data_IF_799614313085
#
_entry.id   IF_799614313085
#
_cell.length_a   1.000
_cell.length_b   1.000
_cell.length_c   1.000
_cell.angle_alpha   90.00
_cell.angle_beta   90.00
_cell.angle_gamma   90.00
#
_symmetry.space_group_name_H-M   'P 1'
#
loop_
_entity.id
_entity.type
_entity.pdbx_description
1 polymer ?
#
# COMPACT_ATOMS: atom_id res chain seq x y z
N UNK A 1 10.93 12.10 -12.32
CA UNK A 1 9.41 12.65 -11.73
C UNK A 1 8.79 10.83 -10.88
N UNK A 2 9.14 10.00 -11.46
CA UNK A 2 8.92 8.74 -10.76
C UNK A 2 9.85 9.06 -9.50
N UNK A 3 11.21 9.06 -9.62
CA UNK A 3 11.94 9.25 -8.11
C UNK A 3 11.25 9.80 -7.56
N UNK A 4 11.42 11.09 -7.61
CA UNK A 4 11.06 12.01 -7.04
C UNK A 4 9.53 11.75 -5.99
N UNK A 5 8.60 11.02 -6.71
CA UNK A 5 7.01 10.35 -6.21
C UNK A 5 7.47 10.17 -5.33
N UNK A 6 8.06 8.62 -5.62
CA UNK A 6 8.35 7.31 -4.72
C UNK A 6 9.84 7.76 -3.25
N UNK A 7 10.31 8.82 -3.39
CA UNK A 7 10.95 9.21 -2.33
C UNK A 7 10.43 10.42 -1.30
N UNK A 8 9.33 10.88 -1.82
CA UNK A 8 8.07 11.57 -0.77
C UNK A 8 7.26 11.03 -0.09
N UNK A 9 7.62 11.89 0.92
CA UNK A 9 6.52 10.98 2.19
C UNK A 9 4.93 11.24 1.84
N UNK A 10 4.11 9.64 1.77
CA UNK A 10 2.61 9.55 0.99
C UNK A 10 2.66 9.87 -0.50
N UNK A 11 3.69 10.06 -1.09
CA UNK A 11 3.66 9.96 -2.34
C UNK A 11 3.15 9.03 -3.40
N UNK A 12 2.07 9.50 -4.25
CA UNK A 12 1.54 8.43 -5.00
C UNK A 12 1.31 9.34 -6.63
N UNK A 13 1.33 8.05 -7.30
CA UNK A 13 1.04 8.34 -8.92
C UNK A 13 0.94 7.34 -9.68
N UNK A 14 -0.37 8.22 -10.62
CA UNK A 14 -1.05 7.61 -11.48
C UNK A 14 -0.15 8.14 -12.73
N UNK A 15 0.00 6.78 -13.61
CA UNK A 15 0.53 6.60 -15.22
C UNK A 15 -0.17 5.55 -16.04
N UNK A 16 -0.58 7.31 -16.75
CA UNK A 16 -1.94 6.65 -17.72
C UNK A 16 -0.73 6.71 -18.90
N UNK A 17 -1.12 5.86 -19.66
CA UNK A 17 -0.27 5.79 -21.22
C UNK A 17 -0.36 4.50 -21.89
N UNK A 18 0.08 4.30 -23.31
CA UNK A 18 -0.36 3.29 -23.71
C UNK A 18 -0.01 2.30 -23.66
N UNK A 19 0.12 0.67 -23.66
CA UNK A 19 0.64 -0.47 -23.79
C UNK A 19 2.32 -0.23 -23.99
N UNK A 20 3.03 -1.37 -23.13
CA UNK A 20 4.19 -0.96 -24.05
C UNK A 20 5.64 -0.05 -23.55
N UNK A 21 5.05 1.16 -22.83
CA UNK A 21 5.64 2.36 -22.64
C UNK A 21 6.81 2.40 -21.44
N UNK A 22 7.07 0.92 -20.75
CA UNK A 22 7.42 0.72 -19.73
C UNK A 22 7.64 1.24 -18.87
N UNK A 23 6.57 1.77 -18.09
CA UNK A 23 5.91 1.76 -16.96
C UNK A 23 5.87 1.35 -15.29
N UNK A 24 5.66 0.15 -15.59
CA UNK A 24 5.98 -0.85 -14.58
C UNK A 24 7.38 -1.40 -14.19
N UNK A 25 8.15 -1.07 -15.49
CA UNK A 25 9.76 -1.39 -15.48
C UNK A 25 10.85 -0.07 -14.94
N UNK A 26 10.14 1.58 -15.10
CA UNK A 26 10.16 2.35 -14.54
C UNK A 26 9.93 2.35 -13.20
N UNK A 27 9.01 1.79 -12.40
CA UNK A 27 8.51 1.94 -11.02
C UNK A 27 9.53 1.13 -10.60
N UNK A 28 9.76 -0.04 -10.70
CA UNK A 28 9.97 -1.42 -10.06
C UNK A 28 11.68 -0.97 -10.18
N UNK A 29 12.52 -0.21 -11.34
CA UNK A 29 13.78 0.12 -11.50
C UNK A 29 14.23 1.23 -10.09
N UNK A 30 13.31 1.70 -9.81
CA UNK A 30 13.50 3.08 -9.31
C UNK A 30 13.09 2.98 -7.84
N UNK A 31 12.49 1.70 -7.32
CA UNK A 31 12.09 1.26 -6.20
C UNK A 31 13.28 0.42 -5.60
N UNK A 32 13.76 -0.64 -6.72
CA UNK A 32 14.81 -1.40 -6.65
C UNK A 32 16.03 -0.36 -5.89
N UNK A 33 16.27 0.30 -6.73
CA UNK A 33 17.43 1.54 -6.63
C UNK A 33 17.58 2.66 -4.84
N UNK A 34 16.19 2.94 -4.59
CA UNK A 34 15.91 3.37 -2.92
C UNK A 34 16.01 2.00 -2.05
N UNK A 35 16.09 0.62 -2.25
CA UNK A 35 15.89 -0.17 -1.59
C UNK A 35 14.32 -0.44 -1.19
N UNK A 36 13.21 0.55 -1.95
CA UNK A 36 11.89 0.70 -1.41
C UNK A 36 11.17 -0.93 -2.49
N UNK A 37 10.11 -1.50 -0.93
CA UNK A 37 9.67 -2.60 -1.07
C UNK A 37 8.63 -2.65 -2.36
N UNK A 38 8.76 -3.49 -3.46
CA UNK A 38 7.65 -2.97 -4.21
C UNK A 38 6.72 -4.51 -4.14
N UNK A 39 5.50 -4.08 -3.75
CA UNK A 39 3.95 -5.36 -4.11
C UNK A 39 3.26 -4.94 -4.59
N UNK A 40 2.82 -6.07 -5.60
CA UNK A 40 1.96 -5.64 -6.32
C UNK A 40 1.24 -7.42 -6.14
N UNK A 41 -0.81 -6.77 -5.86
CA UNK A 41 -1.66 -7.72 -5.92
C UNK A 41 -0.98 -9.19 -6.83
N UNK A 42 -1.42 -10.57 -6.01
CA UNK A 42 -1.12 -11.60 -7.15
C UNK A 42 -2.62 -12.36 -7.25
N UNK A 43 -2.77 -11.98 -9.19
CA UNK A 43 -3.99 -12.51 -9.21
C UNK A 43 -4.21 -13.70 -9.78
N UNK A 44 -5.26 -14.34 -9.28
CA UNK A 44 -5.91 -15.75 -8.90
C UNK A 44 -7.37 -15.66 -9.56
N UNK A 45 -7.77 -17.15 -9.58
CA UNK A 45 -8.72 -17.43 -10.16
C UNK A 45 -10.15 -17.31 -9.60
N UNK A 46 -10.72 -16.44 -10.07
CA UNK A 46 -11.37 -16.18 -8.53
C UNK A 46 -11.51 -14.96 -7.57
N UNK A 47 -10.17 -14.09 -7.91
CA UNK A 47 -9.64 -12.70 -7.33
C UNK A 47 -10.63 -11.81 -6.67
N UNK A 48 -11.17 -11.48 -5.28
CA UNK A 48 -12.12 -11.20 -5.23
C UNK A 48 -11.72 -9.88 -4.42
N UNK A 49 -12.54 -9.21 -3.79
CA UNK A 49 -12.09 -7.82 -2.92
C UNK A 49 -11.63 -8.39 -1.46
N UNK A 50 -11.60 -9.59 -1.02
CA UNK A 50 -11.13 -10.66 -0.03
C UNK A 50 -9.95 -10.30 0.07
N UNK A 51 -9.61 -11.24 -1.46
CA UNK A 51 -7.79 -11.20 -1.35
C UNK A 51 -7.22 -9.91 -1.38
N UNK A 52 -7.62 -9.36 -2.24
CA UNK A 52 -7.33 -7.43 -2.14
C UNK A 52 -6.72 -7.20 -0.53
N UNK A 53 -7.73 -7.08 0.24
CA UNK A 53 -7.98 -6.44 1.11
C UNK A 53 -6.84 -7.41 2.48
N UNK A 54 -6.53 -8.67 1.77
CA UNK A 54 -5.55 -9.39 3.14
C UNK A 54 -4.57 -8.86 2.20
N UNK A 55 -4.20 -8.66 0.92
CA UNK A 55 -3.06 -8.09 0.37
C UNK A 55 -2.47 -7.01 0.93
N UNK A 56 -3.47 -6.03 0.91
CA UNK A 56 -3.41 -4.53 1.71
C UNK A 56 -2.99 -4.80 3.24
N UNK A 57 -3.84 -5.52 3.97
CA UNK A 57 -2.91 -5.81 5.29
C UNK A 57 -1.87 -6.08 5.69
N UNK A 58 -1.32 -7.09 4.64
CA UNK A 58 0.55 -7.23 4.34
C UNK A 58 1.17 -5.48 4.45
N UNK A 59 0.63 -5.10 2.98
CA UNK A 59 1.27 -3.48 2.81
C UNK A 59 1.37 -2.87 3.82
N UNK A 60 -0.06 -2.87 4.64
CA UNK A 60 -0.14 -1.65 5.74
C UNK A 60 0.64 -2.20 6.92
N UNK A 61 0.98 -3.36 7.46
CA UNK A 61 1.70 -3.91 8.48
C UNK A 61 3.06 -3.71 8.54
N UNK A 62 3.60 -3.92 6.82
CA UNK A 62 4.80 -3.73 6.42
C UNK A 62 5.38 -1.97 6.36
N UNK A 63 4.65 -0.99 5.89
CA UNK A 63 4.71 -0.11 5.79
C UNK A 63 4.28 0.50 7.59
N UNK A 64 3.83 0.23 7.83
CA UNK A 64 2.90 1.30 9.61
C UNK A 64 3.41 0.36 10.70
N UNK A 65 3.69 -0.40 10.61
CA UNK A 65 4.45 -1.60 11.88
C UNK A 65 5.40 -1.55 11.83
N UNK A 66 6.38 -2.38 10.63
CA UNK A 66 8.15 -2.42 10.55
C UNK A 66 8.26 -1.08 9.82
N UNK A 67 7.87 -0.08 9.61
CA UNK A 67 8.50 1.73 9.26
C UNK A 67 9.13 1.12 7.66
N UNK A 68 9.06 -0.12 7.05
CA UNK A 68 9.65 -0.36 5.68
C UNK A 68 9.14 1.04 4.58
N UNK A 69 9.86 1.06 3.56
CA UNK A 69 9.10 2.11 2.83
C UNK A 69 8.27 1.14 1.50
N UNK A 70 7.13 1.06 1.07
CA UNK A 70 6.28 -0.12 0.41
C UNK A 70 5.93 0.79 -0.88
N UNK A 71 5.81 0.76 -1.48
CA UNK A 71 5.33 0.79 -3.13
C UNK A 71 4.01 -0.44 -3.44
N UNK A 72 3.00 -0.40 -3.50
CA UNK A 72 1.81 -1.14 -4.15
C UNK A 72 1.65 -0.15 -5.47
N UNK A 73 1.73 -1.43 -6.31
CA UNK A 73 1.75 -1.28 -7.57
C UNK A 73 0.38 -1.73 -7.87
N UNK A 74 -0.60 -1.18 -8.48
CA UNK A 74 -1.72 -1.23 -9.32
C UNK A 74 -1.81 -1.07 -10.66
N UNK A 75 -2.46 -1.97 -11.52
CA UNK A 75 -2.28 -2.34 -12.69
C UNK A 75 -3.75 -2.14 -13.29
N UNK A 76 -4.51 -2.05 -14.58
CA UNK A 76 -5.51 -2.50 -15.39
C UNK A 76 -6.20 -3.42 -15.01
N UNK A 77 -5.44 -4.76 -14.91
CA UNK A 77 -6.03 -5.98 -14.63
C UNK A 77 -6.14 -6.52 -12.84
N UNK A 78 -5.77 -5.60 -12.28
CA UNK A 78 -5.84 -6.01 -10.51
C UNK A 78 -7.39 -5.03 -10.35
N UNK A 79 -7.89 -4.31 -11.21
CA UNK A 79 -9.18 -3.87 -10.75
C UNK A 79 -10.47 -4.03 -11.25
N UNK A 80 -10.81 -5.52 -11.08
CA UNK A 80 -11.78 -5.99 -11.42
C UNK A 80 -12.98 -6.06 -10.66
N UNK A 81 -13.27 -4.84 -9.88
CA UNK A 81 -14.33 -4.51 -8.86
C UNK A 81 -14.66 -3.35 -8.67
N UNK A 82 -15.12 -2.47 -8.50
CA UNK A 82 -15.27 -1.12 -7.60
C UNK A 82 -14.96 -1.12 -6.38
N UNK A 83 -15.29 -1.86 -6.03
CA UNK A 83 -15.09 -1.70 -4.24
C UNK A 83 -13.21 -2.32 -3.96
N UNK A 84 -12.38 -2.56 -4.88
CA UNK A 84 -11.25 -2.59 -5.41
C UNK A 84 -10.45 -1.05 -5.37
N UNK A 85 -11.26 -0.19 -6.08
CA UNK A 85 -11.19 0.95 -6.62
C UNK A 85 -11.52 2.16 -5.12
N UNK A 86 -12.71 1.78 -5.03
CA UNK A 86 -13.18 2.89 -3.50
C UNK A 86 -11.95 2.35 -2.30
N UNK A 87 -11.53 1.19 -1.83
CA UNK A 87 -10.84 0.64 -0.99
C UNK A 87 -9.43 1.58 -1.30
N UNK A 88 -8.78 1.42 -2.22
CA UNK A 88 -7.74 2.38 -3.06
C UNK A 88 -8.07 3.87 -2.63
N UNK A 89 -9.13 4.43 -3.28
CA UNK A 89 -9.47 6.16 -2.53
C UNK A 89 -9.41 6.17 -1.31
N UNK A 90 -10.18 4.94 -0.24
CA UNK A 90 -10.28 5.28 0.82
C UNK A 90 -8.76 5.67 1.75
N UNK A 91 -7.85 4.94 0.85
CA UNK A 91 -6.27 4.67 1.63
C UNK A 91 -5.50 5.94 1.04
N UNK A 92 -6.20 6.40 0.07
CA UNK A 92 -5.19 7.32 -0.87
C UNK A 92 -5.65 9.49 -0.07
N UNK A 93 -7.04 8.92 0.47
CA UNK A 93 -7.72 10.29 0.63
C UNK A 93 -7.26 10.32 2.88
N UNK A 94 -7.27 9.04 3.35
CA UNK A 94 -7.75 8.58 4.66
C UNK A 94 -6.39 8.34 5.49
N UNK A 95 -5.41 7.48 4.58
CA UNK A 95 -4.33 6.82 5.35
C UNK A 95 -5.41 5.31 6.02
N UNK A 96 -6.51 5.31 5.88
CA UNK A 96 -7.42 4.04 6.58
C UNK A 96 -8.25 3.73 5.07
N UNK A 97 -8.74 1.99 5.59
CA UNK A 97 -10.02 1.55 4.94
C UNK A 97 -10.90 0.92 6.00
N UNK A 98 -11.97 1.27 5.90
CA UNK A 98 -12.65 1.39 6.95
C UNK A 98 -13.18 -0.42 6.99
N UNK A 99 -13.57 -0.97 7.64
CA UNK A 99 -13.77 -2.04 8.26
C UNK A 99 -12.55 -3.35 7.35
N UNK A 100 -11.15 -2.51 7.31
CA UNK A 100 -10.10 -3.53 6.81
C UNK A 100 -9.72 -4.26 7.81
N UNK A 101 -9.50 -4.03 9.30
CA UNK A 101 -9.01 -5.03 10.78
C UNK A 101 -10.73 -4.98 11.36
N UNK A 102 -10.68 -5.98 11.79
CA UNK A 102 -11.21 -6.24 13.43
C UNK A 102 -11.17 -5.47 14.19
N UNK A 103 -11.84 -5.68 15.16
CA UNK A 103 -10.97 -4.89 16.59
C UNK A 103 -10.02 -5.22 17.27
N UNK A 104 -10.51 -7.68 16.68
CA UNK A 104 -9.29 -8.64 17.86
C UNK A 104 -8.10 -8.23 16.65
N UNK A 105 -7.65 -8.09 15.66
CA UNK A 105 -6.84 -7.91 14.96
C UNK A 105 -6.16 -6.82 14.82
N UNK A 106 -6.90 -5.82 15.63
CA UNK A 106 -5.41 -4.49 15.84
C UNK A 106 -5.07 -4.63 17.36
N UNK A 107 -5.56 -5.13 18.02
CA UNK A 107 -4.82 -5.09 19.75
C UNK A 107 -3.51 -5.66 18.91
N UNK A 108 -2.76 -6.87 18.67
CA UNK A 108 -1.64 -6.92 18.28
C UNK A 108 -1.01 -6.32 17.83
N UNK A 109 -1.37 -5.36 16.46
CA UNK A 109 -0.71 -4.12 16.03
C UNK A 109 -0.14 -3.40 16.51
N UNK A 110 -1.10 -2.75 17.76
CA UNK A 110 -0.71 -1.95 18.01
C UNK A 110 -0.06 -2.01 19.05
N UNK A 111 0.22 -3.24 19.82
CA UNK A 111 0.80 -3.16 21.17
C UNK A 111 2.50 -3.01 20.68
N UNK A 112 3.37 -3.09 19.62
CA UNK A 112 4.57 -2.70 19.39
C UNK A 112 4.59 -0.83 19.22
N UNK A 113 3.75 -0.43 18.39
CA UNK A 113 3.46 0.86 18.09
C UNK A 113 3.14 1.65 19.28
N UNK A 114 2.57 1.52 20.46
CA UNK A 114 2.59 1.90 21.15
C UNK A 114 3.33 2.71 22.57
N UNK A 115 4.44 1.72 22.25
CA UNK A 115 5.78 1.80 22.69
C UNK A 115 6.58 2.97 22.11
N UNK A 116 6.98 3.01 20.45
CA UNK A 116 7.18 3.21 19.69
C UNK A 116 6.91 5.07 20.39
N UNK A 117 5.34 5.37 20.15
CA UNK A 117 4.29 6.83 20.25
C UNK A 117 5.41 6.74 21.36
N UNK A 118 5.41 6.55 22.46
CA UNK A 118 5.62 6.67 23.98
C UNK A 118 6.84 6.95 23.95
N UNK A 119 7.81 6.98 23.39
CA UNK A 119 9.01 7.15 23.41
C UNK A 119 9.36 8.55 22.29
N UNK A 120 8.29 8.73 21.15
CA UNK A 120 8.04 9.95 20.50
C UNK A 120 7.95 10.80 20.92
N UNK A 121 6.94 10.82 22.28
CA UNK A 121 6.00 11.69 23.00
C UNK A 121 4.15 11.78 22.25
N UNK A 122 4.00 10.90 21.20
CA UNK A 122 3.13 11.12 20.77
C UNK A 122 2.05 10.66 21.64
N UNK A 123 1.00 11.75 21.70
CA UNK A 123 -0.24 11.84 22.56
C UNK A 123 -1.35 11.68 21.85
N UNK A 124 -1.86 10.60 21.20
CA UNK A 124 -3.06 10.11 20.32
C UNK A 124 -3.36 8.95 20.44
#
# INVERSE_FOLDING_TARGET
RVDRVLTSPGGSLLMAGRSGVGRRTAVTVMANWHGIKLVSPAMTLGYSIVNFRNELKQVMEAAGVAGEQVVLLLEDHHLVSSDILETVNSLLMAGEVPGLYKPEELEPLLLPLRDQAAQEGFRG
#
